data_IF_082576213361
#
_entry.id   IF_082576213361
#
_cell.length_a   1.000
_cell.length_b   1.000
_cell.length_c   1.000
_cell.angle_alpha   90.00
_cell.angle_beta   90.00
_cell.angle_gamma   90.00
#
_symmetry.space_group_name_H-M   'P 1'
#
loop_
_entity.id
_entity.type
_entity.pdbx_description
1 polymer ?
#
# COMPACT_ATOMS: atom_id res chain seq x y z
N UNK A 1 26.66 -6.16 -3.87
CA UNK A 1 26.43 -6.30 -5.03
C UNK A 1 27.84 -5.85 -5.47
N UNK A 2 28.75 -6.19 -6.05
CA UNK A 2 30.23 -5.72 -7.16
C UNK A 2 29.85 -5.50 -8.82
N UNK A 3 28.72 -5.72 -9.11
CA UNK A 3 28.56 -5.42 -10.42
C UNK A 3 27.26 -4.51 -11.23
N UNK A 4 27.13 -3.79 -9.62
CA UNK A 4 26.22 -2.77 -10.03
C UNK A 4 26.91 -1.08 -9.37
N UNK A 5 26.31 -0.27 -9.56
CA UNK A 5 26.97 0.99 -9.39
C UNK A 5 28.62 1.43 -9.09
N UNK A 6 29.45 0.77 -10.25
CA UNK A 6 30.93 0.90 -9.93
C UNK A 6 31.44 2.05 -10.28
N UNK A 7 32.10 2.26 -9.94
CA UNK A 7 33.40 1.39 -9.05
C UNK A 7 32.39 1.28 -7.61
N UNK A 8 31.71 1.80 -6.81
CA UNK A 8 31.20 1.73 -5.64
C UNK A 8 30.43 0.06 -4.85
N UNK A 9 30.27 0.21 -5.72
CA UNK A 9 29.26 -1.52 -5.44
C UNK A 9 28.18 -0.65 -5.02
N UNK A 10 27.04 -2.00 -4.18
CA UNK A 10 25.75 -1.84 -3.52
C UNK A 10 25.80 -2.80 -2.27
N UNK A 11 24.97 -2.01 -1.34
CA UNK A 11 24.88 -2.91 -0.10
C UNK A 11 23.89 -3.08 -0.42
N UNK A 12 23.39 -4.09 -0.54
CA UNK A 12 21.47 -5.07 -0.48
C UNK A 12 20.94 -4.72 0.75
N UNK A 13 21.55 -4.99 1.74
CA UNK A 13 20.67 -5.36 3.09
C UNK A 13 20.23 -3.39 3.46
N UNK A 14 20.89 -2.25 3.27
CA UNK A 14 20.70 -0.84 3.05
C UNK A 14 19.83 -0.54 1.88
N UNK A 15 19.69 -0.78 0.66
CA UNK A 15 19.25 -0.75 -0.49
C UNK A 15 17.94 -1.51 -0.91
N UNK A 16 17.92 -2.44 -0.60
CA UNK A 16 16.48 -3.49 -0.99
C UNK A 16 15.87 -3.57 0.22
N UNK A 17 14.29 -4.33 -0.21
CA UNK A 17 13.21 -4.82 0.26
C UNK A 17 13.77 -6.13 1.11
N UNK A 18 14.40 -6.03 1.64
CA UNK A 18 15.44 -7.40 2.53
C UNK A 18 14.01 -8.19 2.75
N UNK A 19 12.90 -8.23 3.32
CA UNK A 19 11.28 -9.09 3.75
C UNK A 19 10.97 -9.59 2.49
N UNK A 20 10.97 -8.69 1.52
CA UNK A 20 10.54 -9.65 -0.28
C UNK A 20 11.17 -11.05 -0.50
N UNK A 21 12.76 -10.70 -0.26
CA UNK A 21 13.75 -12.03 -0.08
C UNK A 21 14.03 -12.99 0.74
N UNK A 22 13.97 -12.22 2.47
CA UNK A 22 13.30 -13.33 3.22
C UNK A 22 12.19 -14.07 3.19
N UNK A 23 11.31 -13.40 2.65
CA UNK A 23 9.69 -14.25 2.55
C UNK A 23 10.00 -15.45 1.73
N UNK A 24 10.38 -14.99 0.16
CA UNK A 24 10.81 -15.68 -0.84
C UNK A 24 11.53 -16.57 -0.36
N UNK A 25 12.53 -16.58 -0.31
CA UNK A 25 13.74 -17.88 0.48
C UNK A 25 12.94 -18.81 1.30
N UNK A 26 12.20 -18.59 2.47
CA UNK A 26 11.47 -19.14 3.34
C UNK A 26 10.08 -19.64 2.57
N UNK A 27 9.67 -19.13 1.52
CA UNK A 27 8.60 -20.09 1.21
C UNK A 27 9.53 -20.93 0.15
N UNK A 28 10.16 -20.52 -0.35
CA UNK A 28 11.02 -21.66 -1.32
C UNK A 28 11.30 -22.75 -0.53
N UNK A 29 11.80 -22.87 0.51
CA UNK A 29 12.35 -23.83 0.98
C UNK A 29 11.67 -24.45 1.70
N UNK A 30 10.19 -24.01 1.98
CA UNK A 30 9.19 -25.03 2.55
C UNK A 30 8.48 -25.64 1.30
N UNK A 31 8.39 -25.01 0.19
CA UNK A 31 6.91 -25.09 -0.54
C UNK A 31 7.88 -25.25 -2.33
N UNK A 32 8.91 -25.38 -2.30
CA UNK A 32 9.58 -25.05 -3.33
C UNK A 32 9.57 -26.74 -3.94
N UNK A 33 9.39 -27.40 -3.49
CA UNK A 33 9.01 -29.08 -4.11
C UNK A 33 9.89 -29.34 -5.16
N UNK A 34 11.26 -29.00 -5.80
CA UNK A 34 12.20 -29.66 -6.73
C UNK A 34 11.86 -28.45 -7.83
N UNK A 35 11.16 -27.81 -7.50
CA UNK A 35 11.07 -26.49 -8.74
C UNK A 35 12.43 -25.82 -8.77
N UNK A 36 12.66 -24.87 -10.06
CA UNK A 36 13.84 -24.07 -9.98
C UNK A 36 13.48 -23.00 -8.98
N UNK A 37 14.35 -22.01 -8.48
CA UNK A 37 14.27 -21.03 -8.02
C UNK A 37 13.42 -20.18 -8.62
N UNK A 38 13.80 -19.36 -9.67
CA UNK A 38 13.02 -19.11 -11.36
C UNK A 38 11.70 -19.22 -11.13
N UNK A 39 11.26 -20.74 -11.08
CA UNK A 39 9.82 -20.96 -11.75
C UNK A 39 8.94 -21.01 -10.19
N UNK A 40 9.55 -20.66 -9.01
CA UNK A 40 8.68 -20.34 -7.90
C UNK A 40 8.63 -19.00 -7.79
N UNK A 41 9.80 -18.33 -8.10
CA UNK A 41 9.16 -16.50 -8.08
C UNK A 41 8.37 -16.31 -9.15
N UNK A 42 8.21 -17.11 -9.94
CA UNK A 42 7.62 -16.15 -11.41
C UNK A 42 5.37 -16.49 -10.62
N UNK A 43 5.35 -17.54 -9.75
CA UNK A 43 4.18 -18.33 -9.25
C UNK A 43 4.17 -17.47 -7.98
N UNK A 44 5.09 -16.86 -7.00
CA UNK A 44 4.85 -15.84 -5.92
C UNK A 44 4.32 -14.87 -5.88
N UNK A 45 4.17 -14.14 -7.24
CA UNK A 45 2.97 -12.76 -6.56
C UNK A 45 1.37 -13.64 -7.26
N UNK A 46 0.91 -14.24 -7.68
CA UNK A 46 -0.09 -15.19 -7.68
C UNK A 46 -0.47 -15.97 -6.72
N UNK A 47 0.10 -16.66 -5.51
CA UNK A 47 0.14 -17.15 -4.66
C UNK A 47 0.02 -15.87 -3.65
N UNK A 48 0.72 -15.12 -3.34
CA UNK A 48 0.48 -14.08 -2.48
C UNK A 48 -0.88 -12.79 -2.60
N UNK A 49 -1.32 -12.66 -4.13
CA UNK A 49 -1.84 -12.09 -4.32
C UNK A 49 -3.45 -12.72 -4.25
N UNK A 50 -3.63 -14.05 -4.32
CA UNK A 50 -4.72 -15.00 -3.67
C UNK A 50 -4.68 -14.82 -1.87
N UNK A 51 -3.65 -15.11 -1.10
CA UNK A 51 -3.32 -14.90 0.42
C UNK A 51 -3.64 -13.27 0.80
N UNK A 52 -3.78 -12.54 -0.23
CA UNK A 52 -4.01 -11.11 -0.08
C UNK A 52 -5.57 -10.77 -0.01
N UNK A 53 -6.67 -11.57 -1.16
CA UNK A 53 -7.75 -11.34 -1.25
C UNK A 53 -8.62 -12.14 -0.21
N UNK A 54 -7.97 -13.11 0.63
CA UNK A 54 -8.81 -13.46 1.85
C UNK A 54 -8.19 -13.02 2.82
N UNK A 55 -7.18 -12.12 2.99
CA UNK A 55 -7.00 -11.01 4.12
C UNK A 55 -7.68 -10.35 3.91
N UNK A 56 -8.09 -9.38 2.54
CA UNK A 56 -9.07 -8.28 2.45
C UNK A 56 -10.39 -8.78 2.71
N UNK A 57 -10.71 -10.05 2.44
CA UNK A 57 -11.83 -10.51 3.15
C UNK A 57 -12.39 -10.60 4.55
N UNK A 58 -11.41 -11.10 4.96
CA UNK A 58 -11.15 -10.93 6.92
C UNK A 58 -11.55 -9.67 7.72
N UNK A 59 -10.48 -8.61 6.86
CA UNK A 59 -10.46 -7.21 7.06
C UNK A 59 -11.87 -6.59 7.12
N UNK A 60 -12.26 -6.54 5.53
CA UNK A 60 -13.82 -5.75 5.31
C UNK A 60 -14.72 -7.13 6.32
N UNK A 61 -14.85 -7.93 6.54
CA UNK A 61 -15.95 -8.68 7.23
C UNK A 61 -15.92 -7.79 8.60
N UNK A 62 -14.71 -7.71 9.27
CA UNK A 62 -15.07 -7.04 10.32
C UNK A 62 -15.58 -5.93 10.73
N UNK A 63 -15.26 -4.97 9.68
CA UNK A 63 -16.41 -3.94 9.21
C UNK A 63 -17.72 -3.75 8.83
N UNK A 64 -18.05 -4.37 7.84
CA UNK A 64 -18.56 -4.68 7.20
C UNK A 64 -20.31 -6.14 7.26
N UNK A 65 -19.29 -6.81 7.80
CA UNK A 65 -20.01 -8.37 7.61
C UNK A 65 -19.66 -8.81 6.51
N UNK A 66 -20.56 -10.43 6.54
CA UNK A 66 -19.63 -11.22 5.41
C UNK A 66 -19.74 -11.09 4.22
N UNK A 67 -21.33 -10.32 3.55
CA UNK A 67 -21.07 -9.83 2.69
C UNK A 67 -20.79 -8.83 2.07
N UNK A 68 -20.19 -8.24 3.02
CA UNK A 68 -19.07 -7.24 2.52
C UNK A 68 -17.95 -7.72 2.00
N UNK A 69 -17.49 -8.66 2.90
CA UNK A 69 -16.12 -9.03 3.16
C UNK A 69 -16.22 -9.94 1.38
N UNK A 70 -17.08 -10.57 1.30
CA UNK A 70 -16.71 -11.23 -0.32
C UNK A 70 -16.90 -10.26 -1.33
N UNK A 71 -17.88 -9.34 -1.66
CA UNK A 71 -17.36 -7.85 -2.46
C UNK A 71 -16.45 -7.54 -2.17
N UNK A 72 -15.56 -7.48 -1.19
CA UNK A 72 -14.54 -6.77 -1.45
C UNK A 72 -13.18 -7.56 -1.88
N UNK A 73 -13.23 -8.98 -1.70
CA UNK A 73 -12.36 -10.00 -1.92
C UNK A 73 -12.39 -9.84 -3.88
N UNK A 74 -13.96 -9.82 -3.87
CA UNK A 74 -14.46 -9.81 -5.68
C UNK A 74 -13.71 -9.24 -6.30
N UNK A 75 -13.75 -7.64 -5.75
CA UNK A 75 -13.44 -6.23 -6.46
C UNK A 75 -11.96 -6.00 -6.25
N UNK A 76 -11.18 -6.30 -5.01
CA UNK A 76 -9.89 -7.14 -5.08
C UNK A 76 -9.16 -7.65 -6.35
N UNK A 77 -9.33 -8.95 -6.44
CA UNK A 77 -8.99 -9.71 -7.71
C UNK A 77 -9.30 -9.14 -8.98
N UNK A 78 -10.17 -8.18 -9.11
CA UNK A 78 -10.57 -7.38 -10.62
C UNK A 78 -10.01 -6.23 -10.66
N UNK A 79 -9.48 -5.29 -9.33
CA UNK A 79 -9.01 -4.40 -9.31
C UNK A 79 -7.69 -4.07 -10.41
N UNK A 80 -7.86 -3.42 -11.50
CA UNK A 80 -6.54 -3.29 -12.11
C UNK A 80 -5.28 -2.99 -11.45
N UNK A 81 -5.26 -1.19 -10.37
CA UNK A 81 -4.56 -1.37 -10.29
C UNK A 81 -3.43 -2.14 -8.91
N UNK A 82 -4.31 -3.40 -8.58
CA UNK A 82 -3.67 -4.33 -8.02
C UNK A 82 -2.89 -5.31 -8.81
N UNK A 83 -4.00 -6.12 -9.72
CA UNK A 83 -3.48 -7.23 -10.83
C UNK A 83 -2.57 -6.66 -11.32
N UNK A 84 -1.98 -5.84 -11.93
CA UNK A 84 -1.02 -5.02 -12.14
C UNK A 84 0.03 -5.22 -12.13
N UNK A 85 -0.07 -5.13 -10.48
CA UNK A 85 1.23 -5.33 -9.99
C UNK A 85 1.16 -6.53 -9.12
N UNK A 86 0.59 -7.47 -9.17
CA UNK A 86 0.70 -8.70 -8.92
C UNK A 86 0.35 -10.43 -10.02
N UNK A 87 0.62 -9.23 -11.51
CA UNK A 87 0.55 -10.68 -12.29
C UNK A 87 1.65 -11.84 -12.64
N UNK A 88 1.36 -12.81 -13.13
CA UNK A 88 2.22 -14.13 -13.17
C UNK A 88 4.21 -12.81 -13.26
N UNK A 89 5.33 -13.47 -12.67
CA UNK A 89 6.70 -13.05 -12.90
C UNK A 89 6.71 -11.77 -12.81
N UNK A 90 5.82 -10.93 -11.84
CA UNK A 90 6.14 -9.86 -11.23
C UNK A 90 6.85 -10.19 -9.77
N UNK A 91 7.86 -10.54 -9.62
CA UNK A 91 8.14 -10.49 -8.53
C UNK A 91 8.78 -9.33 -7.94
N UNK A 92 7.99 -8.20 -7.28
CA UNK A 92 8.45 -6.93 -6.84
C UNK A 92 7.53 -7.29 -5.15
N UNK A 93 7.97 -5.57 -4.71
CA UNK A 93 7.72 -5.85 -3.20
C UNK A 93 6.23 -5.67 -2.73
N UNK A 94 4.96 -5.13 -3.63
CA UNK A 94 3.99 -4.34 -3.52
C UNK A 94 2.71 -5.61 -3.15
N UNK A 95 2.75 -6.85 -3.83
CA UNK A 95 2.12 -7.99 -3.56
C UNK A 95 2.04 -8.54 -2.08
N UNK A 96 3.50 -8.43 -1.82
CA UNK A 96 3.87 -9.28 -0.65
C UNK A 96 3.54 -7.92 0.58
N UNK A 97 3.92 -6.92 0.24
CA UNK A 97 3.62 -5.46 1.33
C UNK A 97 2.19 -5.63 1.62
N UNK A 98 1.12 -5.38 0.53
CA UNK A 98 -0.28 -5.59 0.99
C UNK A 98 -0.59 -6.80 1.39
N UNK A 99 -0.42 -8.24 1.19
CA UNK A 99 -0.49 -9.30 1.70
C UNK A 99 -0.24 -8.93 3.28
N UNK A 100 0.87 -8.43 4.08
CA UNK A 100 0.95 -8.37 5.50
C UNK A 100 0.40 -7.36 6.18
N UNK A 101 -0.07 -6.53 5.22
CA UNK A 101 -0.56 -4.90 5.60
C UNK A 101 -1.90 -5.18 5.78
N UNK A 102 -2.80 -5.73 4.76
CA UNK A 102 -4.54 -6.51 5.18
C UNK A 102 -4.51 -7.23 6.42
N UNK A 103 -3.52 -7.87 6.28
CA UNK A 103 -3.41 -9.13 7.58
C UNK A 103 -3.52 -8.23 8.96
N UNK A 104 -2.36 -7.16 8.90
CA UNK A 104 -1.88 -6.91 9.76
C UNK A 104 -3.37 -6.19 10.55
N UNK A 105 -4.06 -4.98 9.11
CA UNK A 105 -5.44 -4.32 9.66
C UNK A 105 -6.38 -5.31 10.47
N UNK A 106 -6.61 -6.67 9.49
CA UNK A 106 -7.76 -7.12 10.12
C UNK A 106 -7.32 -7.36 11.61
N UNK A 107 -6.41 -7.83 11.90
CA UNK A 107 -5.23 -8.38 13.02
C UNK A 107 -5.53 -7.37 13.79
N UNK A 108 -5.40 -6.07 13.69
CA UNK A 108 -5.66 -4.51 14.84
C UNK A 108 -7.42 -3.97 14.67
N UNK A 109 -7.98 -4.44 13.77
CA UNK A 109 -8.91 -3.94 13.93
C UNK A 109 -9.62 -4.95 14.81
N UNK A 110 -9.79 -6.40 14.60
CA UNK A 110 -10.50 -7.72 15.25
C UNK A 110 -9.68 -7.33 16.82
N UNK A 111 -8.72 -7.09 16.76
CA UNK A 111 -8.33 -6.45 18.71
C UNK A 111 -8.49 -5.44 19.07
N UNK A 112 -9.15 -4.32 18.27
CA UNK A 112 -9.39 -3.61 19.30
C UNK A 112 -11.15 -3.14 19.29
N UNK A 113 -11.47 -4.11 18.34
CA UNK A 113 -13.19 -3.82 18.12
C UNK A 113 -13.75 -5.20 18.52
N UNK A 114 -13.48 -6.19 18.39
CA UNK A 114 -14.20 -7.57 19.46
C UNK A 114 -13.63 -8.24 20.30
N UNK A 115 -12.75 -7.04 20.91
CA UNK A 115 -12.62 -7.23 22.63
C UNK A 115 -12.23 -8.19 23.40
N UNK A 116 -11.30 -8.32 24.70
CA UNK A 116 -11.57 -8.69 25.68
C UNK A 116 -10.93 -9.65 25.72
N UNK A 117 -9.75 -9.85 26.61
CA UNK A 117 -8.66 -10.98 26.37
C UNK A 117 -7.70 -11.07 26.02
N UNK A 118 -6.80 -12.43 26.06
CA UNK A 118 -5.68 -12.96 25.97
C UNK A 118 -5.21 -12.27 24.84
N UNK A 119 -6.49 -12.98 23.88
CA UNK A 119 -6.24 -13.28 22.30
C UNK A 119 -6.74 -11.77 21.52
N UNK A 120 -7.38 -10.93 22.11
CA UNK A 120 -7.03 -9.38 21.85
C UNK A 120 -6.01 -9.00 21.11
N UNK A 121 -5.22 -9.06 23.01
CA UNK A 121 -3.53 -8.87 23.10
C UNK A 121 -2.60 -9.53 22.06
N UNK A 122 -2.81 -10.70 21.63
CA UNK A 122 -1.83 -11.46 20.79
C UNK A 122 -2.37 -10.93 19.38
N UNK A 123 -3.64 -10.67 19.44
CA UNK A 123 -3.92 -9.94 17.82
C UNK A 123 -3.28 -8.79 17.72
N UNK A 124 -3.15 -7.98 18.35
CA UNK A 124 -2.34 -6.81 18.62
C UNK A 124 -1.13 -6.73 17.99
N UNK A 125 -0.12 -7.51 19.16
CA UNK A 125 1.16 -7.97 18.96
C UNK A 125 1.66 -8.36 17.49
N UNK A 126 0.78 -9.50 16.77
CA UNK A 126 1.08 -10.01 15.45
C UNK A 126 0.47 -9.07 14.59
N UNK A 127 -0.49 -8.09 14.64
CA UNK A 127 -0.42 -6.72 13.59
C UNK A 127 0.12 -5.53 13.83
N UNK A 128 1.31 -5.63 14.96
CA UNK A 128 2.39 -4.79 14.93
C UNK A 128 3.24 -5.61 14.13
N UNK A 129 3.60 -6.57 13.95
CA UNK A 129 4.50 -7.40 13.48
C UNK A 129 4.62 -7.82 12.44
N UNK A 130 3.19 -8.19 11.51
CA UNK A 130 2.98 -8.34 10.30
C UNK A 130 3.06 -6.77 9.56
N UNK A 131 2.24 -5.68 10.33
CA UNK A 131 2.79 -4.28 9.73
C UNK A 131 3.89 -3.96 9.41
N UNK A 132 5.00 -4.16 10.29
CA UNK A 132 6.51 -4.20 9.99
C UNK A 132 6.86 -4.78 9.32
N UNK A 133 6.54 -5.91 8.99
CA UNK A 133 6.91 -7.05 7.73
C UNK A 133 6.79 -6.90 5.98
N UNK A 134 5.50 -5.81 6.62
CA UNK A 134 4.52 -5.22 5.14
C UNK A 134 5.36 -3.83 4.87
N UNK A 135 5.95 -3.23 5.82
CA UNK A 135 7.13 -1.86 5.86
C UNK A 135 8.61 -2.15 5.22
N UNK A 136 8.85 -3.46 5.78
CA UNK A 136 10.08 -3.74 5.44
C UNK A 136 9.91 -4.73 4.03
N UNK A 137 8.61 -4.90 3.16
CA UNK A 137 8.69 -5.46 2.13
C UNK A 137 8.29 -4.16 1.09
N UNK A 138 7.65 -3.14 1.70
CA UNK A 138 7.47 -2.28 0.27
C UNK A 138 7.02 -0.86 1.49
N UNK A 139 7.52 0.28 1.38
CA UNK A 139 7.93 1.68 1.50
C UNK A 139 6.51 2.05 1.69
N UNK A 140 5.42 2.26 0.88
CA UNK A 140 4.17 1.95 0.88
C UNK A 140 3.13 1.67 1.41
N UNK A 141 3.86 0.76 2.66
CA UNK A 141 3.01 0.64 3.30
C UNK A 141 2.52 1.40 4.59
N UNK A 142 3.67 2.71 4.57
CA UNK A 142 3.32 3.68 5.16
C UNK A 142 2.11 4.36 4.98
N UNK A 143 0.89 4.14 4.28
CA UNK A 143 0.07 4.81 4.12
C UNK A 143 -0.84 4.29 5.33
N UNK A 144 -0.78 2.74 5.39
CA UNK A 144 -1.17 2.14 6.31
C UNK A 144 -2.07 2.42 8.09
N UNK A 145 -0.03 3.25 8.09
CA UNK A 145 -0.12 3.98 9.64
C UNK A 145 -0.90 5.34 9.96
N UNK A 146 -1.22 6.09 8.65
CA UNK A 146 -2.75 7.26 8.37
C UNK A 146 -3.22 7.23 9.26
N UNK A 147 -4.31 5.30 8.89
CA UNK A 147 -5.75 5.73 9.03
C UNK A 147 -5.71 5.40 10.74
N UNK A 148 -4.76 4.47 11.24
CA UNK A 148 -4.33 4.34 12.24
C UNK A 148 -4.70 5.17 13.31
N UNK A 149 -3.68 5.91 12.72
CA UNK A 149 -2.98 7.05 13.63
C UNK A 149 -4.20 8.50 13.66
N UNK A 150 -4.99 8.93 12.87
CA UNK A 150 -6.20 9.19 12.64
C UNK A 150 -6.94 8.89 13.36
N UNK A 151 -7.15 7.25 13.50
CA UNK A 151 -8.30 6.91 14.55
C UNK A 151 -7.97 7.28 15.79
N UNK A 152 -6.77 6.73 16.60
CA UNK A 152 -6.46 6.88 17.60
C UNK A 152 -6.47 8.80 18.32
N UNK A 153 -6.56 9.80 17.01
CA UNK A 153 -6.89 10.76 17.53
C UNK A 153 -8.13 11.56 17.29
N UNK A 154 -9.01 10.61 16.89
CA UNK A 154 -10.79 10.62 16.95
C UNK A 154 -11.03 9.99 18.08
N UNK A 155 -10.35 8.61 18.13
CA UNK A 155 -11.54 7.78 19.40
C UNK A 155 -11.57 7.80 20.82
N UNK A 156 -11.07 9.34 21.53
CA UNK A 156 -10.91 10.03 22.81
C UNK A 156 -12.50 10.33 22.73
N UNK A 157 -12.71 11.21 21.48
CA UNK A 157 -13.99 11.55 21.11
C UNK A 157 -15.30 11.12 20.93
N UNK A 158 -14.84 9.86 20.79
CA UNK A 158 -16.31 8.54 20.50
C UNK A 158 -16.85 8.38 21.84
N UNK A 159 -17.94 8.14 22.12
CA UNK A 159 -18.81 7.80 23.33
C UNK A 159 -18.48 5.98 23.21
N UNK A 160 -17.25 5.75 23.94
CA UNK A 160 -17.18 4.61 24.47
C UNK A 160 -17.11 4.17 25.51
N UNK A 161 -16.94 3.19 26.02
CA UNK A 161 -17.70 2.76 27.62
C UNK A 161 -16.09 2.38 28.23
N UNK A 162 -15.07 1.92 26.99
CA UNK A 162 -13.87 1.00 27.38
C UNK A 162 -12.92 1.66 27.87
N UNK A 163 -12.43 1.12 29.06
CA UNK A 163 -10.82 1.52 28.83
C UNK A 163 -9.62 0.78 28.72
N UNK A 164 -10.20 -0.68 27.54
CA UNK A 164 -9.54 -1.49 26.75
C UNK A 164 -8.38 -0.64 26.13
N UNK A 165 -8.27 0.83 25.78
CA UNK A 165 -7.75 1.14 24.24
C UNK A 165 -6.75 1.49 24.88
N UNK A 166 -6.54 1.75 26.72
CA UNK A 166 -5.36 2.30 27.18
C UNK A 166 -3.90 1.02 27.28
N UNK A 167 -4.70 -0.09 27.00
CA UNK A 167 -3.36 -0.93 26.80
C UNK A 167 -3.42 -1.27 24.86
N UNK A 168 -4.72 -1.76 24.52
CA UNK A 168 -4.47 -1.98 23.20
C UNK A 168 -3.51 -1.35 22.48
N UNK A 169 -3.84 0.19 22.65
CA UNK A 169 -2.74 0.95 22.09
C UNK A 169 -1.61 1.21 21.93
N UNK A 170 -0.65 1.18 23.24
CA UNK A 170 0.91 0.62 23.19
C UNK A 170 1.11 -0.80 22.96
N UNK A 171 0.10 -1.71 23.14
CA UNK A 171 0.88 -3.06 22.64
C UNK A 171 0.98 -3.19 21.59
N UNK A 172 0.01 -2.41 20.44
CA UNK A 172 0.16 -2.31 19.38
C UNK A 172 1.19 -1.45 18.67
N UNK A 173 1.53 -0.35 19.04
CA UNK A 173 2.35 0.27 19.11
C UNK A 173 3.90 0.26 19.39
N UNK A 174 4.24 -0.78 20.35
CA UNK A 174 4.96 -1.46 21.05
C UNK A 174 5.41 -2.33 20.05
N UNK A 175 4.65 -2.98 19.67
CA UNK A 175 5.00 -4.35 18.79
C UNK A 175 5.15 -3.83 18.05
N UNK A 176 4.75 -3.19 17.11
CA UNK A 176 5.26 -2.40 15.49
C UNK A 176 6.67 -1.74 15.70
N UNK A 177 7.02 -0.52 16.82
CA UNK A 177 8.07 -0.38 17.11
C UNK A 177 9.53 -1.35 17.03
N UNK A 178 9.23 -2.24 18.06
CA UNK A 178 10.02 -2.96 18.30
C UNK A 178 10.37 -4.00 17.06
N UNK A 179 9.36 -4.24 15.83
CA UNK A 179 9.33 -5.04 15.31
C UNK A 179 10.01 -4.25 14.20
N UNK A 180 10.35 -2.99 13.57
CA UNK A 180 10.43 -2.27 12.57
C UNK A 180 12.25 -2.46 13.01
N UNK A 181 12.79 -2.66 14.31
CA UNK A 181 14.13 -2.52 14.61
C UNK A 181 14.61 -4.07 14.01
N UNK A 182 13.83 -4.98 13.30
CA UNK A 182 14.62 -6.46 12.92
C UNK A 182 15.29 -6.16 11.36
N UNK A 183 14.99 -5.62 11.09
CA UNK A 183 15.96 -5.13 9.27
C UNK A 183 16.19 -3.13 9.52
N UNK A 184 17.47 -3.27 9.03
CA UNK A 184 18.21 -1.92 9.41
C UNK A 184 17.38 -0.84 8.17
N UNK A 185 17.47 -1.16 7.56
CA UNK A 185 16.26 0.09 6.79
C UNK A 185 15.19 0.33 7.43
N UNK A 186 14.02 -0.29 8.20
CA UNK A 186 12.93 -0.17 8.65
C UNK A 186 13.62 0.39 10.05
N UNK A 187 14.50 0.23 10.50
CA UNK A 187 15.25 0.64 11.81
C UNK A 187 15.34 2.30 11.93
N UNK A 188 15.26 2.55 10.91
CA UNK A 188 15.21 4.14 10.81
C UNK A 188 14.17 4.65 10.80
N UNK A 189 12.88 4.05 10.58
CA UNK A 189 11.38 4.73 10.86
C UNK A 189 11.32 5.03 12.27
N UNK A 190 11.95 3.65 13.12
CA UNK A 190 12.02 4.03 14.53
C UNK A 190 11.73 5.33 15.56
N UNK A 191 13.14 5.57 14.58
CA UNK A 191 13.50 7.50 15.30
C UNK A 191 13.62 8.11 14.64
N UNK A 192 12.58 7.67 13.09
CA UNK A 192 12.41 8.69 12.31
C UNK A 192 10.74 9.68 12.64
N UNK A 193 9.78 9.94 11.63
CA UNK A 193 8.65 11.05 11.62
C UNK A 193 8.16 9.02 12.01
N UNK A 194 8.04 8.51 11.21
CA UNK A 194 6.82 7.45 11.58
C UNK A 194 6.82 6.89 12.74
N UNK A 195 7.88 6.27 13.04
CA UNK A 195 7.90 6.15 14.88
C UNK A 195 7.11 7.46 15.64
N UNK A 196 7.82 8.77 15.70
CA UNK A 196 7.61 9.77 16.35
C UNK A 196 5.87 10.02 16.39
N UNK A 197 5.12 9.86 15.06
CA UNK A 197 3.61 10.45 15.14
C UNK A 197 2.64 8.61 15.40
N UNK A 198 3.45 8.12 15.36
CA UNK A 198 2.99 6.79 16.02
C UNK A 198 2.90 7.02 17.45
N UNK A 199 4.19 7.15 17.99
CA UNK A 199 4.55 7.47 19.73
C UNK A 199 3.37 8.22 20.07
N UNK A 200 3.56 9.41 19.26
CA UNK A 200 2.49 10.88 19.55
C UNK A 200 0.98 11.03 19.92
N UNK A 201 0.79 10.08 18.64
CA UNK A 201 -0.59 9.39 18.78
C UNK A 201 -1.27 8.51 19.42
N UNK A 202 -0.16 7.28 20.22
CA UNK A 202 -0.46 6.47 21.22
C UNK A 202 -0.54 6.96 22.48
N UNK A 203 0.44 7.84 22.58
CA UNK A 203 0.36 8.75 24.15
C UNK A 203 -0.72 9.62 24.07
N UNK A 204 -1.45 10.40 23.14
CA UNK A 204 -2.27 11.18 22.53
C UNK A 204 -3.85 10.43 23.63
N UNK A 205 -3.85 9.05 22.67
CA UNK A 205 -5.13 8.48 22.83
C UNK A 205 -5.52 7.70 24.18
N UNK A 206 -3.92 7.17 25.10
CA UNK A 206 -3.65 6.90 26.31
C UNK A 206 -4.08 8.07 27.60
N UNK A 207 -3.57 9.00 27.38
CA UNK A 207 -3.85 10.22 28.12
C UNK A 207 -4.90 11.04 27.89
N UNK A 208 -5.88 10.97 26.83
CA UNK A 208 -7.21 11.59 26.95
C UNK A 208 -8.11 10.26 27.45
N UNK A 209 -8.06 9.03 27.24
CA UNK A 209 -8.50 8.20 28.19
C UNK A 209 -8.51 8.31 29.70
N UNK A 210 -7.18 8.78 30.37
CA UNK A 210 -6.99 9.17 31.44
C UNK A 210 -7.66 10.13 32.18
N UNK A 211 -7.57 11.18 31.17
CA UNK A 211 -8.20 12.38 31.16
C UNK A 211 -9.80 12.56 31.87
N UNK A 212 -10.28 11.55 30.80
CA UNK A 212 -11.56 10.56 30.79
C UNK A 212 -12.00 10.29 32.56
N UNK A 213 -11.32 9.67 32.89
CA UNK A 213 -11.29 9.09 34.61
C UNK A 213 -10.91 10.24 35.31
N UNK A 214 -10.62 11.39 35.28
CA UNK A 214 -10.40 12.41 36.28
C UNK A 214 -11.06 13.70 36.21
N UNK A 215 -11.80 13.70 34.63
CA UNK A 215 -12.30 14.98 34.25
C UNK A 215 -14.03 15.01 34.24
N UNK A 216 -14.67 16.34 34.68
CA UNK A 216 -16.23 16.12 34.46
C UNK A 216 -16.42 15.96 32.81
N UNK A 217 -17.23 15.26 32.56
CA UNK A 217 -17.93 15.00 31.41
C UNK A 217 -17.52 16.49 30.59
N UNK A 218 -18.44 17.43 31.04
CA UNK A 218 -18.59 18.77 30.28
C UNK A 218 -16.64 19.29 29.74
N UNK A 219 -15.78 19.06 30.72
CA UNK A 219 -14.40 19.32 30.44
C UNK A 219 -13.61 18.70 29.50
N UNK A 220 -14.06 17.54 29.76
CA UNK A 220 -13.34 16.16 29.14
C UNK A 220 -13.19 16.70 27.21
N UNK A 221 -13.81 17.10 26.51
CA UNK A 221 -13.96 17.44 25.45
C UNK A 221 -12.61 18.68 25.35
N UNK A 222 -12.57 19.15 26.07
CA UNK A 222 -12.18 20.87 26.20
C UNK A 222 -10.59 20.60 26.26
N UNK A 223 -10.07 19.99 27.63
CA UNK A 223 -9.16 19.39 27.98
C UNK A 223 -8.12 18.26 27.20
N UNK A 224 -9.17 17.32 26.32
CA UNK A 224 -8.21 16.80 25.06
C UNK A 224 -7.99 17.60 24.19
N UNK A 225 -8.75 18.67 23.48
CA UNK A 225 -8.42 19.57 22.66
C UNK A 225 -7.02 20.67 23.32
N UNK A 226 -7.01 20.66 24.18
CA UNK A 226 -6.05 21.38 24.94
C UNK A 226 -4.38 20.24 24.51
N UNK A 227 -4.42 19.00 24.76
CA UNK A 227 -3.73 18.13 25.15
C UNK A 227 -3.02 17.94 23.62
N UNK A 228 -4.13 18.25 22.68
CA UNK A 228 -4.05 17.54 21.23
C UNK A 228 -3.10 18.84 20.53
N UNK A 229 -3.50 20.26 21.07
CA UNK A 229 -2.72 21.20 20.95
C UNK A 229 -1.50 20.90 21.21
N UNK A 230 -1.15 21.18 22.39
CA UNK A 230 0.34 20.50 23.04
C UNK A 230 1.27 19.83 22.51
N UNK A 231 0.63 18.75 21.94
CA UNK A 231 1.03 17.67 21.55
C UNK A 231 2.04 18.16 20.00
N UNK A 232 0.73 18.83 19.08
CA UNK A 232 1.34 19.78 17.56
C UNK A 232 2.15 20.38 18.17
N UNK A 233 2.12 21.04 18.92
CA UNK A 233 3.31 22.21 18.98
C UNK A 233 4.70 21.71 19.23
N UNK A 234 4.32 20.54 20.44
CA UNK A 234 5.62 19.73 20.73
C UNK A 234 6.84 18.96 19.52
N UNK A 235 5.41 18.45 18.84
CA UNK A 235 5.74 18.12 17.07
C UNK A 235 6.65 18.88 16.28
N UNK A 236 5.84 19.92 16.30
CA UNK A 236 6.58 21.35 15.75
C UNK A 236 8.15 21.49 15.79
N UNK A 237 7.89 21.27 17.28
CA UNK A 237 9.47 21.72 18.12
C UNK A 237 10.35 20.63 17.86
N UNK A 238 9.76 19.54 17.99
CA UNK A 238 11.24 18.56 17.61
C UNK A 238 11.74 18.74 15.84
N UNK A 239 10.46 19.00 15.27
CA UNK A 239 11.31 18.96 13.61
C UNK A 239 11.72 20.15 13.12
N UNK A 240 11.41 21.33 14.14
CA UNK A 240 12.38 22.91 13.92
C UNK A 240 13.38 22.60 14.47
N UNK A 241 13.75 21.50 15.38
CA UNK A 241 15.21 21.88 16.17
C UNK A 241 15.80 20.58 15.38
N UNK A 242 15.50 19.81 14.55
CA UNK A 242 16.50 19.32 13.45
C UNK A 242 16.57 17.72 13.98
N UNK A 243 16.42 17.46 15.69
CA UNK A 243 16.73 16.19 15.85
C UNK A 243 15.95 14.82 15.12
N UNK A 244 15.05 15.52 14.45
CA UNK A 244 14.41 14.60 13.33
C UNK A 244 14.03 15.05 12.19
N UNK A 245 14.83 14.37 10.99
CA UNK A 245 14.79 15.02 9.51
C UNK A 245 13.25 14.88 9.10
N UNK A 246 12.81 15.66 8.23
CA UNK A 246 11.96 15.85 7.47
C UNK A 246 11.85 14.46 6.90
N UNK A 247 10.60 13.84 6.30
CA UNK A 247 10.69 12.95 5.46
C UNK A 247 11.11 13.16 3.68
N UNK A 248 11.64 12.78 3.21
CA UNK A 248 12.24 12.83 2.25
C UNK A 248 11.08 13.39 0.88
N UNK A 249 11.24 14.03 0.25
CA UNK A 249 10.49 15.03 -1.03
C UNK A 249 9.47 14.09 -1.44
N UNK A 250 9.55 12.47 -1.98
CA UNK A 250 8.55 12.07 -2.46
C UNK A 250 7.18 11.48 -1.62
N UNK A 251 7.79 11.65 -0.02
CA UNK A 251 6.90 11.02 0.88
C UNK A 251 5.81 12.70 1.33
N UNK A 252 6.87 13.66 0.94
CA UNK A 252 6.05 14.90 1.36
C UNK A 252 5.00 15.37 0.24
N UNK A 253 5.31 14.91 -1.37
CA UNK A 253 4.56 14.87 -2.58
C UNK A 253 3.23 14.12 -2.32
N UNK A 254 3.16 13.13 -1.76
CA UNK A 254 2.44 11.83 -1.48
C UNK A 254 1.19 12.32 -0.80
N UNK A 255 1.56 13.61 0.68
CA UNK A 255 0.86 13.75 1.80
C UNK A 255 0.12 15.14 1.09
N UNK A 256 0.97 15.46 -0.27
CA UNK A 256 0.39 17.07 -0.91
C UNK A 256 0.44 16.56 -2.00
N UNK A 257 -0.86 16.51 -2.80
CA UNK A 257 -0.73 16.45 -4.19
C UNK A 257 -0.48 17.83 -4.86
N UNK A 258 -0.55 19.16 -3.96
CA UNK A 258 -0.27 20.21 -5.00
C UNK A 258 1.21 20.81 -4.72
N UNK A 259 2.02 20.00 -4.33
CA UNK A 259 3.17 20.20 -4.61
C UNK A 259 4.39 19.49 -5.72
N UNK A 260 4.80 20.51 -6.11
CA UNK A 260 5.25 19.81 -7.32
C UNK A 260 6.56 19.57 -7.46
N UNK A 261 7.16 18.61 -7.62
CA UNK A 261 8.31 18.07 -7.77
C UNK A 261 9.49 18.78 -8.08
N UNK A 262 10.42 19.39 -7.69
CA UNK A 262 11.90 19.74 -8.48
C UNK A 262 13.05 18.94 -8.60
N UNK A 263 12.58 17.41 -8.28
CA UNK A 263 13.52 16.30 -8.36
C UNK A 263 13.73 15.90 -9.60
N UNK A 264 14.46 16.25 -10.72
CA UNK A 264 14.37 15.79 -12.25
C UNK A 264 14.49 14.07 -12.12
N UNK A 265 14.99 13.40 -11.14
CA UNK A 265 14.96 12.08 -11.45
C UNK A 265 13.70 11.89 -10.70
N UNK A 266 12.90 12.55 -9.73
CA UNK A 266 11.33 11.40 -9.62
C UNK A 266 10.57 11.95 -10.76
N UNK A 267 11.03 13.21 -11.22
CA UNK A 267 9.91 13.54 -12.50
C UNK A 267 10.31 12.76 -14.07
N UNK A 268 11.40 11.83 -14.01
CA UNK A 268 11.62 11.25 -15.15
C UNK A 268 10.93 9.91 -14.84
N UNK A 269 10.28 8.84 -14.08
CA UNK A 269 9.55 8.25 -13.68
C UNK A 269 8.29 8.28 -14.06
N UNK A 270 7.90 8.10 -15.24
CA UNK A 270 6.23 7.90 -15.53
C UNK A 270 5.59 7.54 -14.00
N UNK A 271 5.69 6.58 -13.78
CA UNK A 271 4.69 6.45 -12.42
C UNK A 271 4.16 7.49 -11.72
N UNK A 272 5.31 8.34 -11.32
CA UNK A 272 5.05 9.69 -10.43
C UNK A 272 4.31 11.22 -10.92
N UNK A 273 4.10 11.09 -12.18
CA UNK A 273 3.40 11.67 -12.41
C UNK A 273 1.87 12.09 -12.05
N UNK A 274 1.55 13.37 -12.02
CA UNK A 274 0.21 13.54 -11.43
C UNK A 274 -0.67 12.97 -11.99
N UNK A 275 -1.71 11.63 -11.20
CA UNK A 275 -2.61 11.85 -11.50
C UNK A 275 -3.88 12.61 -12.24
N UNK A 276 -4.53 12.71 -13.56
CA UNK A 276 -5.68 13.22 -13.96
C UNK A 276 -7.30 12.20 -13.36
N UNK A 277 -8.21 13.22 -13.65
CA UNK A 277 -9.48 12.27 -13.19
C UNK A 277 -9.62 11.66 -14.05
N UNK A 278 -9.18 11.72 -15.52
CA UNK A 278 -9.59 10.29 -16.80
C UNK A 278 -8.68 9.37 -16.37
N UNK A 279 -7.50 9.43 -16.10
CA UNK A 279 -6.53 8.75 -15.96
C UNK A 279 -7.10 7.54 -14.54
N UNK A 280 -7.21 8.16 -13.71
CA UNK A 280 -8.33 7.61 -12.29
C UNK A 280 -9.53 7.13 -12.07
N UNK A 281 -9.70 7.70 -13.74
CA UNK A 281 -11.20 6.62 -14.33
C UNK A 281 -10.56 5.33 -14.92
N UNK A 282 -9.79 5.49 -15.72
CA UNK A 282 -9.21 4.22 -16.67
C UNK A 282 -9.13 3.01 -15.30
N UNK A 283 -8.29 3.32 -14.20
CA UNK A 283 -7.71 2.85 -13.55
C UNK A 283 -8.68 2.54 -12.62
N UNK A 284 -9.90 2.53 -12.08
CA UNK A 284 -10.63 2.81 -11.13
C UNK A 284 -12.18 2.28 -11.18
N UNK A 285 -12.85 2.75 -12.15
CA UNK A 285 -13.75 2.96 -13.27
C UNK A 285 -15.14 3.12 -12.32
N UNK A 286 -15.83 1.94 -12.32
CA UNK A 286 -16.95 1.89 -11.42
C UNK A 286 -17.29 1.98 -9.88
N UNK A 287 -15.68 1.74 -9.15
CA UNK A 287 -15.56 1.19 -8.11
C UNK A 287 -15.52 2.51 -7.67
N UNK A 288 -15.64 3.74 -8.40
CA UNK A 288 -16.40 5.38 -7.56
C UNK A 288 -17.75 5.17 -7.26
N UNK A 289 -18.54 4.70 -8.47
CA UNK A 289 -19.90 4.61 -8.11
C UNK A 289 -20.41 3.89 -6.69
N UNK A 290 -19.52 2.67 -6.51
CA UNK A 290 -19.63 1.89 -4.89
C UNK A 290 -18.64 2.60 -3.83
N UNK A 291 -18.17 3.55 -3.97
CA UNK A 291 -17.49 4.03 -3.22
C UNK A 291 -18.58 5.20 -2.81
N UNK A 292 -18.56 5.88 -3.55
CA UNK A 292 -19.61 7.48 -3.32
C UNK A 292 -20.89 6.72 -2.48
N UNK A 293 -21.44 5.24 -2.76
CA UNK A 293 -22.57 4.70 -2.49
C UNK A 293 -21.95 4.29 -1.06
N UNK A 294 -21.07 4.19 -0.66
CA UNK A 294 -20.42 3.32 0.13
C UNK A 294 -20.39 4.69 1.32
N UNK A 295 -19.90 5.60 1.11
CA UNK A 295 -19.67 7.38 1.37
C UNK A 295 -20.77 7.01 2.18
N UNK A 296 -22.03 7.50 1.06
CA UNK A 296 -23.25 8.10 1.93
C UNK A 296 -24.05 7.19 2.59
N UNK A 297 -24.02 6.01 2.74
CA UNK A 297 -24.60 4.74 3.74
C UNK A 297 -23.45 5.29 4.87
N UNK A 298 -22.45 5.17 4.82
CA UNK A 298 -21.77 5.53 6.22
C UNK A 298 -21.69 6.87 7.48
N UNK A 299 -22.07 8.03 6.33
CA UNK A 299 -22.55 8.76 6.87
C UNK A 299 -24.09 9.19 7.49
N UNK A 300 -24.67 7.97 6.69
CA UNK A 300 -26.12 8.01 7.09
C UNK A 300 -26.57 7.64 8.45
N UNK A 301 -26.71 8.09 9.66
CA UNK A 301 -27.32 7.72 11.07
C UNK A 301 -28.30 6.27 11.06
N UNK A 302 -29.39 7.19 10.19
CA UNK A 302 -30.70 6.56 10.16
C UNK A 302 -30.73 5.14 9.51
N UNK A 303 -29.76 4.66 8.53
CA UNK A 303 -29.88 3.49 8.36
C UNK A 303 -29.03 2.57 8.49
N UNK A 304 -28.10 1.93 8.98
CA UNK A 304 -26.94 1.36 9.22
C UNK A 304 -26.81 0.97 10.72
N UNK A 305 -27.07 -0.50 10.72
CA UNK A 305 -26.50 -1.34 12.08
C UNK A 305 -25.17 -1.39 12.44
N UNK A 306 -24.41 -0.80 12.30
CA UNK A 306 -23.26 -0.89 12.55
C UNK A 306 -22.13 0.18 13.25
N UNK A 307 -21.66 -0.88 13.93
CA UNK A 307 -20.97 0.55 15.69
C UNK A 307 -20.12 1.04 14.82
N UNK A 308 -20.35 2.99 15.56
CA UNK A 308 -19.62 4.21 15.38
C UNK A 308 -18.37 3.96 14.93
N UNK A 309 -17.21 2.89 16.05
CA UNK A 309 -15.95 2.92 15.39
C UNK A 309 -15.13 2.33 14.40
N UNK A 310 -16.50 1.61 13.71
CA UNK A 310 -16.47 0.42 12.27
C UNK A 310 -16.62 1.50 10.94
N UNK A 311 -17.45 2.15 11.38
CA UNK A 311 -18.23 3.34 10.44
C UNK A 311 -16.98 4.34 10.01
N UNK A 312 -16.57 4.95 11.15
CA UNK A 312 -15.32 5.63 11.71
C UNK A 312 -13.67 5.41 10.74
N UNK A 313 -13.89 4.16 11.40
CA UNK A 313 -12.46 3.65 10.71
C UNK A 313 -12.59 2.93 9.04
N UNK A 314 -13.52 2.40 8.92
CA UNK A 314 -14.03 2.62 7.20
C UNK A 314 -14.20 3.89 6.57
N UNK A 315 -14.38 4.52 6.87
CA UNK A 315 -14.31 6.37 6.64
C UNK A 315 -13.25 7.26 6.48
N UNK A 316 -12.20 6.76 7.67
CA UNK A 316 -11.00 7.21 7.94
C UNK A 316 -10.14 6.49 6.40
N UNK A 317 -9.87 5.32 6.32
CA UNK A 317 -8.99 4.64 5.55
C UNK A 317 -9.17 4.64 4.33
N UNK A 318 -10.85 4.96 3.88
CA UNK A 318 -11.26 5.16 2.33
C UNK A 318 -10.94 6.74 2.01
N UNK A 319 -11.15 7.42 2.74
CA UNK A 319 -11.21 9.19 2.10
C UNK A 319 -9.52 9.32 2.48
N UNK A 320 -8.61 9.07 3.06
CA UNK A 320 -7.13 8.85 3.46
C UNK A 320 -6.63 8.02 2.03
N UNK A 321 -7.27 7.11 1.97
CA UNK A 321 -6.96 6.10 0.64
C UNK A 321 -6.95 7.04 -1.03
N UNK A 322 -8.17 7.72 -1.02
CA UNK A 322 -8.57 8.63 -2.23
C UNK A 322 -7.46 9.86 -2.05
N UNK A 323 -7.57 10.48 -1.23
CA UNK A 323 -6.60 11.66 -0.92
C UNK A 323 -5.69 11.23 -1.34
N UNK A 324 -4.18 10.61 -1.02
CA UNK A 324 -3.33 10.17 -0.90
C UNK A 324 -3.00 9.77 -2.69
N UNK A 325 -4.06 9.17 -3.22
CA UNK A 325 -3.94 8.55 -4.44
C UNK A 325 -3.69 9.39 -5.73
N UNK A 326 -4.25 10.69 -5.12
CA UNK A 326 -4.22 11.97 -6.36
C UNK A 326 -3.01 12.49 -6.02
N UNK A 327 -2.08 11.99 -5.65
CA UNK A 327 -0.84 12.54 -5.95
C UNK A 327 -0.12 12.24 -6.82
N UNK A 328 0.25 10.84 -7.33
CA UNK A 328 0.53 10.23 -7.91
C UNK A 328 0.02 8.98 -8.82
N UNK A 329 0.41 8.56 -10.08
CA UNK A 329 -0.01 8.15 -10.50
C UNK A 329 0.46 5.98 -10.10
N UNK A 330 1.36 6.09 -9.24
CA UNK A 330 1.81 4.89 -8.85
C UNK A 330 1.25 4.63 -7.11
N UNK A 331 0.32 5.76 -6.72
CA UNK A 331 -0.55 5.83 -5.60
C UNK A 331 -2.15 5.35 -6.27
N UNK A 332 -2.62 4.87 -6.92
CA UNK A 332 -3.96 4.96 -7.84
C UNK A 332 -4.03 3.17 -7.03
N UNK A 333 -3.11 2.64 -6.57
CA UNK A 333 -3.49 1.04 -5.67
C UNK A 333 -4.31 1.76 -4.35
N UNK A 334 -3.92 2.49 -3.70
CA UNK A 334 -4.75 3.06 -2.79
C UNK A 334 -5.71 3.52 -3.11
N UNK A 335 -6.44 4.21 -4.32
CA UNK A 335 -7.43 4.68 -4.46
C UNK A 335 -8.48 3.66 -4.40
N UNK A 336 -8.20 2.35 -5.13
CA UNK A 336 -8.36 0.56 -5.47
C UNK A 336 -8.85 0.35 -3.82
N UNK A 337 -7.79 0.13 -2.64
CA UNK A 337 -7.87 0.26 -1.66
C UNK A 337 -9.23 0.69 -0.79
N UNK A 338 -9.03 2.35 -0.99
CA UNK A 338 -10.33 2.92 -0.24
C UNK A 338 -11.86 2.67 -1.32
N UNK A 339 -11.85 2.92 -2.17
CA UNK A 339 -12.84 2.53 -3.07
C UNK A 339 -13.40 0.75 -2.57
N UNK A 340 -12.61 -0.15 -2.52
CA UNK A 340 -13.00 -1.65 -2.73
C UNK A 340 -13.67 -1.68 -1.12
N UNK A 341 -13.23 -0.92 0.09
CA UNK A 341 -13.43 -0.78 1.52
C UNK A 341 -14.73 -0.23 1.43
N UNK A 342 -14.69 0.71 1.05
CA UNK A 342 -16.10 1.46 0.86
C UNK A 342 -17.49 0.75 0.26
N UNK A 343 -16.87 0.81 -0.88
CA UNK A 343 -17.82 0.35 -1.80
C UNK A 343 -18.47 -1.16 -1.66
N UNK A 344 -17.70 -1.96 -0.74
CA UNK A 344 -18.58 -3.60 -0.63
C UNK A 344 -18.89 -3.09 0.30
N UNK A 345 -18.76 -2.42 1.63
CA UNK A 345 -19.60 -1.72 2.53
C UNK A 345 -20.94 -1.41 2.25
N UNK A 346 -20.73 -0.04 1.39
CA UNK A 346 -22.20 -0.17 0.57
C UNK A 346 -22.95 -0.61 -0.14
N UNK A 347 -23.05 -1.30 -0.62
CA UNK A 347 -23.04 -2.38 -2.11
C UNK A 347 -23.51 -3.30 -0.72
N UNK A 348 -22.98 -4.26 -0.07
CA UNK A 348 -23.63 -5.26 0.88
C UNK A 348 -24.75 -4.51 1.79
N UNK A 349 -24.76 -3.35 1.98
CA UNK A 349 -25.84 -2.10 2.80
C UNK A 349 -27.35 -2.59 1.80
N UNK A 350 -26.89 -2.24 0.66
CA UNK A 350 -27.73 -1.91 -0.57
C UNK A 350 -28.74 -3.34 -1.08
N UNK A 351 -27.98 -4.62 -1.40
CA UNK A 351 -28.12 -5.33 -1.22
C UNK A 351 -28.97 -6.10 -0.50
N UNK A 352 -28.84 -5.52 1.19
CA UNK A 352 -29.29 -6.26 2.60
C UNK A 352 -30.81 -5.52 2.48
N UNK A 353 -31.30 -4.49 1.74
CA UNK A 353 -32.26 -3.00 2.03
C UNK A 353 -32.91 -3.57 0.72
N UNK A 354 -32.34 -3.89 -0.03
CA UNK A 354 -32.95 -4.21 -1.49
C UNK A 354 -34.13 -5.25 -1.25
N UNK A 355 -32.76 -6.80 -0.89
CA UNK A 355 -33.10 -7.93 -0.63
C UNK A 355 -34.41 -8.16 0.06
N UNK A 356 -34.45 -7.89 1.08
CA UNK A 356 -35.42 -7.71 2.73
C UNK A 356 -36.34 -6.83 2.21
N UNK A 357 -36.60 -5.65 1.08
CA UNK A 357 -37.26 -5.00 0.94
C UNK A 357 -38.89 -6.05 0.17
N UNK A 358 -40.06 -5.54 0.24
CA UNK A 358 -40.86 -6.26 -0.27
C UNK A 358 -41.52 -5.61 -1.75
N UNK A 359 -40.21 -5.04 -2.83
CA UNK A 359 -40.31 -5.01 -3.88
C UNK A 359 -40.46 -6.31 -4.63
N UNK A 360 -40.83 -6.09 -6.00
CA UNK A 360 -41.41 -7.44 -6.74
C UNK A 360 -40.07 -7.91 -7.28
N UNK A 361 -40.53 -9.72 -7.45
CA UNK A 361 -38.59 -10.05 -7.29
C UNK A 361 -37.72 -10.29 -8.74
N UNK A 362 -38.86 -10.00 -9.71
CA UNK A 362 -38.38 -9.49 -11.21
C UNK A 362 -36.90 -7.81 -11.07
N UNK A 363 -37.49 -7.03 -10.46
CA UNK A 363 -36.93 -5.99 -10.19
C UNK A 363 -35.66 -6.52 -9.21
N UNK A 364 -35.69 -7.10 -8.18
CA UNK A 364 -34.77 -7.77 -7.92
C UNK A 364 -33.18 -8.03 -8.46
N UNK A 365 -33.97 -9.30 -9.65
CA UNK A 365 -33.12 -9.81 -10.35
C UNK A 365 -32.42 -8.78 -11.05
N UNK A 366 -33.21 -8.15 -12.01
CA UNK A 366 -33.05 -6.34 -12.70
C UNK A 366 -31.47 -6.07 -11.82
N UNK A 367 -31.46 -5.83 -10.37
CA UNK A 367 -30.67 -4.93 -9.93
C UNK A 367 -29.97 -5.75 -9.39
N UNK A 368 -29.63 -6.81 -9.20
CA UNK A 368 -28.62 -7.93 -8.99
C UNK A 368 -27.76 -8.34 -10.71
N UNK A 369 -28.66 -8.11 -11.68
CA UNK A 369 -28.16 -7.97 -13.23
C UNK A 369 -27.42 -6.64 -13.57
N UNK A 370 -28.27 -5.94 -13.02
CA UNK A 370 -27.39 -4.48 -13.20
C UNK A 370 -26.27 -4.22 -12.14
N UNK A 371 -25.83 -4.62 -11.31
CA UNK A 371 -24.69 -4.35 -10.38
C UNK A 371 -23.75 -5.02 -10.80
N UNK A 372 -24.31 -6.51 -11.48
CA UNK A 372 -22.98 -7.47 -12.02
C UNK A 372 -22.27 -6.61 -13.39
N UNK A 373 -23.16 -6.62 -14.40
CA UNK A 373 -22.97 -5.60 -15.53
C UNK A 373 -22.48 -4.01 -15.40
N UNK A 374 -21.91 -3.33 -14.59
CA UNK A 374 -21.41 -2.60 -13.89
C UNK A 374 -19.58 -3.39 -13.47
N UNK A 375 -19.77 -4.65 -12.84
CA UNK A 375 -18.56 -5.28 -12.24
C UNK A 375 -17.94 -5.67 -13.48
N UNK A 376 -18.83 -6.20 -14.43
CA UNK A 376 -18.04 -6.67 -15.65
C UNK A 376 -17.62 -6.05 -16.81
N UNK A 377 -18.34 -4.52 -16.89
CA UNK A 377 -17.91 -3.18 -17.68
C UNK A 377 -16.47 -3.11 -18.02
N UNK A 378 -15.43 -2.66 -17.23
CA UNK A 378 -14.47 -2.42 -16.83
C UNK A 378 -13.24 -3.83 -17.42
N UNK A 379 -13.88 -5.02 -17.44
CA UNK A 379 -13.07 -6.04 -17.33
C UNK A 379 -13.02 -6.67 -18.48
N UNK A 380 -14.44 -6.53 -19.06
CA UNK A 380 -14.54 -6.89 -20.48
C UNK A 380 -14.01 -5.64 -21.69
N UNK A 381 -14.77 -4.10 -21.80
CA UNK A 381 -15.02 -3.35 -22.39
C UNK A 381 -14.17 -2.19 -22.21
N UNK A 382 -13.64 -1.00 -22.84
CA UNK A 382 -13.38 -0.93 -24.06
C UNK A 382 -12.52 -2.65 -24.69
N UNK A 383 -12.52 -3.03 -25.78
CA UNK A 383 -11.43 -4.22 -26.08
C UNK A 383 -9.99 -3.53 -25.62
N UNK A 384 -9.84 -2.51 -26.29
CA UNK A 384 -8.58 -2.44 -26.25
C UNK A 384 -8.43 -1.44 -24.98
N UNK A 385 -9.13 -1.33 -23.97
CA UNK A 385 -8.36 -0.85 -22.59
C UNK A 385 -9.16 -1.79 -21.59
N UNK A 386 -9.65 -2.41 -21.72
CA UNK A 386 -10.22 -3.60 -20.66
C UNK A 386 -9.18 -3.78 -20.07
N UNK A 387 -9.71 -4.51 -18.32
CA UNK A 387 -8.60 -5.13 -17.66
C UNK A 387 -8.10 -6.46 -17.70
N UNK A 388 -8.84 -7.40 -18.84
CA UNK A 388 -8.54 -8.68 -19.54
C UNK A 388 -7.18 -8.12 -20.28
N UNK A 389 -7.05 -7.01 -21.37
CA UNK A 389 -6.15 -6.66 -22.41
C UNK A 389 -5.16 -6.98 -21.62
N UNK A 390 -4.74 -6.04 -20.76
CA UNK A 390 -3.66 -5.66 -19.52
C UNK A 390 -2.82 -7.24 -19.10
N UNK A 391 -4.17 -8.32 -18.74
CA UNK A 391 -3.38 -8.99 -18.03
C UNK A 391 -2.86 -9.92 -19.03
N UNK A 392 -3.12 -10.00 -20.23
CA UNK A 392 -2.63 -10.68 -21.41
C UNK A 392 -1.07 -9.88 -21.65
N UNK A 393 -1.19 -8.91 -21.85
CA UNK A 393 0.36 -8.12 -21.59
C UNK A 393 1.34 -7.52 -20.70
N UNK A 394 1.73 -8.61 -19.79
CA UNK A 394 2.43 -8.54 -18.80
C UNK A 394 3.62 -7.79 -19.26
N UNK A 395 3.87 -6.88 -18.19
CA UNK A 395 5.70 -6.04 -18.45
C UNK A 395 6.90 -7.04 -17.86
N UNK A 396 6.98 -7.78 -19.40
CA UNK A 396 8.28 -8.16 -19.11
C UNK A 396 9.23 -7.73 -20.30
N UNK A 397 10.31 -8.30 -20.21
CA UNK A 397 11.72 -8.02 -20.93
C UNK A 397 11.06 -7.94 -22.42
N UNK A 398 10.40 -8.94 -22.65
CA UNK A 398 9.87 -8.90 -24.15
C UNK A 398 8.70 -7.95 -24.58
N UNK A 399 8.32 -7.27 -24.03
CA UNK A 399 7.53 -5.81 -23.93
C UNK A 399 8.49 -4.33 -23.73
N UNK A 400 9.82 -4.77 -23.22
CA UNK A 400 10.08 -3.35 -23.12
C UNK A 400 10.02 -3.10 -21.57
N UNK A 401 9.59 -3.68 -20.68
CA UNK A 401 8.98 -3.60 -19.34
C UNK A 401 8.02 -2.60 -19.09
N UNK A 402 6.96 -2.85 -20.22
CA UNK A 402 5.84 -2.02 -20.11
C UNK A 402 4.84 -2.70 -20.48
N UNK A 403 3.47 -2.22 -20.80
CA UNK A 403 2.28 -3.44 -21.18
C UNK A 403 2.27 -2.94 -22.76
N UNK A 404 2.86 -2.53 -23.47
CA UNK A 404 2.95 -2.50 -25.17
C UNK A 404 2.37 -3.99 -25.69
N UNK A 405 1.53 -3.66 -26.64
CA UNK A 405 0.63 -4.48 -27.02
C UNK A 405 2.13 -6.03 -28.18
N UNK A 406 3.06 -5.26 -28.61
CA UNK A 406 4.06 -6.38 -29.42
C UNK A 406 4.81 -6.60 -28.57
N UNK A 407 4.97 -8.07 -28.65
CA UNK A 407 6.31 -8.34 -28.00
C UNK A 407 7.38 -8.91 -29.11
N UNK A 408 8.69 -8.36 -28.74
CA UNK A 408 9.70 -8.40 -29.59
C UNK A 408 11.33 -9.53 -28.53
N UNK A 409 12.15 -9.67 -29.00
CA UNK A 409 13.59 -10.13 -28.80
C UNK A 409 14.77 -9.26 -28.83
N UNK A 410 14.32 -7.89 -29.23
CA UNK A 410 15.36 -6.82 -29.13
C UNK A 410 16.08 -6.86 -27.84
N UNK A 411 15.69 -6.78 -26.67
CA UNK A 411 16.31 -6.71 -25.27
C UNK A 411 16.72 -7.99 -25.12
N UNK A 412 16.34 -9.07 -24.87
CA UNK A 412 17.32 -10.76 -24.85
C UNK A 412 18.22 -10.77 -25.47
N UNK A 413 18.23 -10.11 -27.39
CA UNK A 413 19.30 -10.48 -28.17
C UNK A 413 19.88 -9.54 -27.80
N UNK A 414 20.15 -8.07 -27.25
CA UNK A 414 20.73 -7.34 -26.56
C UNK A 414 21.38 -7.49 -25.59
N UNK A 415 20.81 -8.12 -24.74
CA UNK A 415 21.33 -8.92 -23.64
C UNK A 415 22.71 -10.17 -23.92
N UNK A 416 22.32 -11.18 -24.81
CA UNK A 416 23.07 -12.02 -24.89
C UNK A 416 24.14 -11.31 -26.09
N UNK A 417 23.94 -10.67 -26.59
CA UNK A 417 25.32 -9.82 -27.48
C UNK A 417 25.87 -9.38 -26.72
N UNK A 418 25.82 -8.45 -25.47
CA UNK A 418 26.71 -7.77 -24.65
C UNK A 418 27.35 -8.89 -24.35
N UNK A 419 26.21 -10.11 -23.32
CA UNK A 419 27.19 -11.26 -22.91
C UNK A 419 28.27 -11.93 -23.55
N UNK A 420 28.29 -12.23 -25.40
CA UNK A 420 29.23 -12.74 -25.77
C UNK A 420 30.19 -12.25 -26.41
N UNK A 421 29.72 -10.65 -26.31
CA UNK A 421 30.45 -9.97 -27.06
C UNK A 421 31.80 -8.38 -26.60
N UNK A 422 31.44 -8.72 -25.60
CA UNK A 422 32.16 -7.91 -24.51
C UNK A 422 33.28 -9.01 -23.46
N UNK A 423 34.24 -8.37 -23.02
CA UNK A 423 34.98 -9.04 -21.56
C UNK A 423 34.58 -9.15 -20.11
N UNK A 424 34.32 -9.92 -19.56
CA UNK A 424 33.69 -10.11 -18.24
C UNK A 424 33.88 -9.29 -17.38
N UNK A 425 35.00 -8.27 -17.13
CA UNK A 425 35.05 -6.53 -16.44
C UNK A 425 34.41 -6.00 -17.46
N UNK A 426 34.42 -6.07 -18.15
CA UNK A 426 33.61 -4.89 -19.04
C UNK A 426 32.60 -3.75 -18.21
N UNK A 427 32.66 -2.61 -18.10
CA UNK A 427 31.67 -1.83 -17.48
C UNK A 427 30.64 -0.89 -18.51
N UNK A 428 29.01 -1.51 -18.40
CA UNK A 428 28.43 -0.69 -19.74
C UNK A 428 27.65 0.30 -18.69
N UNK A 429 27.75 1.22 -19.54
CA UNK A 429 27.11 2.49 -19.38
C UNK A 429 25.73 2.81 -20.02
N UNK A 430 24.18 2.83 -19.48
CA UNK A 430 23.18 3.28 -20.00
C UNK A 430 22.09 3.76 -19.12
N UNK A 431 21.37 3.86 -19.42
CA UNK A 431 20.10 4.97 -18.49
C UNK A 431 19.74 3.45 -17.34
N UNK A 432 19.71 4.43 -16.08
CA UNK A 432 19.21 3.14 -14.93
C UNK A 432 18.34 2.27 -14.98
N UNK A 433 17.35 2.70 -16.06
CA UNK A 433 16.33 1.34 -16.31
C UNK A 433 16.46 0.19 -16.44
N UNK A 434 18.38 0.06 -17.24
CA UNK A 434 18.11 -1.00 -17.94
C UNK A 434 19.44 -2.06 -17.02
N UNK A 435 19.74 -1.34 -16.14
CA UNK A 435 21.18 -1.49 -15.25
C UNK A 435 20.93 -3.29 -14.70
N UNK A 436 19.57 -3.66 -14.23
CA UNK A 436 19.12 -4.55 -13.54
C UNK A 436 19.07 -6.13 -14.88
N UNK A 437 18.89 -5.84 -15.66
CA UNK A 437 18.55 -6.75 -17.30
C UNK A 437 20.01 -6.36 -17.56
N UNK A 438 20.91 -5.79 -17.58
CA UNK A 438 22.60 -5.63 -18.25
C UNK A 438 22.96 -6.81 -16.77
N UNK A 439 22.52 -6.26 -15.58
CA UNK A 439 23.91 -7.41 -14.33
C UNK A 439 23.21 -8.54 -14.31
N UNK A 440 21.80 -9.07 -14.83
CA UNK A 440 21.38 -10.25 -14.43
C UNK A 440 21.76 -11.44 -15.77
N UNK A 441 20.58 -10.39 -16.72
CA UNK A 441 21.32 -11.68 -18.15
C UNK A 441 22.46 -11.62 -18.89
N UNK A 442 23.08 -10.14 -19.00
CA UNK A 442 24.45 -10.22 -19.51
C UNK A 442 25.56 -10.48 -18.77
N UNK A 443 25.35 -10.59 -17.59
CA UNK A 443 26.66 -10.90 -16.57
C UNK A 443 27.47 -9.67 -16.55
N UNK A 444 27.16 -8.34 -16.41
CA UNK A 444 28.14 -7.31 -16.94
C UNK A 444 28.11 -6.37 -15.77
N UNK A 445 28.57 -5.27 -15.21
CA UNK A 445 29.18 -4.71 -14.55
C UNK A 445 28.25 -3.45 -14.75
N UNK A 446 27.60 -2.25 -14.41
CA UNK A 446 26.97 -1.48 -14.70
C UNK A 446 26.98 -0.23 -14.30
N UNK A 447 27.48 1.06 -14.54
CA UNK A 447 28.13 2.18 -13.60
C UNK A 447 26.32 2.60 -12.64
N UNK A 448 25.17 2.76 -13.43
CA UNK A 448 24.09 3.12 -12.60
C UNK A 448 22.95 1.58 -13.06
N UNK A 449 22.15 1.60 -11.84
CA UNK A 449 20.65 0.72 -11.65
C UNK A 449 19.48 1.28 -11.43
N UNK A 450 18.63 0.48 -11.64
CA UNK A 450 16.81 0.16 -11.09
C UNK A 450 17.13 0.49 -9.64
N UNK A 451 18.37 0.82 -8.60
CA UNK A 451 17.99 1.39 -7.28
C UNK A 451 18.47 2.78 -7.32
N UNK A 452 18.79 3.16 -8.21
CA UNK A 452 19.31 4.67 -7.73
C UNK A 452 19.65 5.18 -6.57
N UNK A 453 20.84 4.68 -6.04
CA UNK A 453 21.34 4.86 -5.20
C UNK A 453 22.06 6.12 -4.98
N UNK A 454 23.07 6.49 -6.49
CA UNK A 454 23.59 7.60 -6.27
C UNK A 454 23.54 8.79 -7.01
N UNK A 455 22.88 9.40 -6.95
CA UNK A 455 22.12 10.54 -7.70
C UNK A 455 23.33 11.24 -8.76
N UNK A 456 24.07 11.27 -8.20
CA UNK A 456 25.44 12.11 -8.95
C UNK A 456 25.92 11.82 -10.20
N UNK A 457 25.72 9.95 -10.08
CA UNK A 457 26.38 8.85 -11.22
C UNK A 457 24.95 8.58 -11.79
N UNK A 458 23.64 9.25 -11.98
CA UNK A 458 22.55 9.35 -12.74
C UNK A 458 22.65 10.65 -13.23
N UNK A 459 22.71 11.42 -13.14
CA UNK A 459 22.85 12.89 -13.58
C UNK A 459 24.33 13.12 -14.60
N UNK A 460 25.29 12.52 -14.32
CA UNK A 460 26.30 12.45 -15.15
C UNK A 460 26.18 11.87 -16.14
N UNK A 461 25.56 10.17 -16.07
CA UNK A 461 24.95 9.67 -17.12
C UNK A 461 23.75 9.77 -17.81
N UNK A 462 22.58 10.76 -17.56
CA UNK A 462 21.84 11.52 -18.34
C UNK A 462 22.34 12.49 -19.17
N UNK A 463 23.16 13.17 -18.57
CA UNK A 463 24.29 14.18 -19.05
C UNK A 463 25.05 13.45 -20.83
N UNK A 464 25.72 12.47 -20.18
CA UNK A 464 26.68 12.18 -21.15
C UNK A 464 25.68 11.51 -22.08
N UNK A 465 24.13 10.99 -22.03
CA UNK A 465 23.33 10.12 -23.04
C UNK A 465 22.81 11.39 -24.03
N UNK A 466 22.54 12.68 -23.52
CA UNK A 466 21.75 13.74 -24.02
C UNK A 466 22.83 14.89 -24.61
N UNK A 467 24.11 15.14 -24.26
CA UNK A 467 25.23 16.09 -25.23
C UNK A 467 26.20 15.56 -26.27
N UNK A 468 25.80 16.19 -26.74
CA UNK A 468 26.37 15.58 -28.49
C UNK A 468 28.17 15.51 -28.47
N UNK A 469 29.07 15.05 -28.72
CA UNK A 469 30.30 14.94 -28.33
C UNK A 469 30.93 15.94 -29.16
N UNK A 470 31.45 16.85 -28.56
CA UNK A 470 32.18 18.04 -29.22
C UNK A 470 33.74 17.05 -30.06
#
# INVERSE_FOLDING_TARGET
DEKSWHPFGRDISENSQVALHISASIFYQLFGFNSSLYDFVIIFPLVIGSLTAISVFAFVRVLGGTTAGLLAALMFSISAPIFTRGLIGWFKSEPLGLFFAFLAMYLFVSGIMYNKGKFSFIKLIFAGLFLSLGLSSWGGILFFLIPIIIFYLILPFLKREKNFIIWAAPVFSVSLILSLLLFERTSTFTIGYAGLVVGFSTVFVVVCELIKKFSNESKHVQNCFIFLTSIIIAMIGVFASGIVSLPGFRYLNAMNPFLTSLDPLTDSVSEHMTTSISTSYIFVSVFIIFGIIGIWFLFSRKTIDLKIDKRIFALIIGITAIYISSSFVRLEIFASVGLIILGSIGLAILFKKILESNIFSPTKILFCGVILGLFLTPVILPEDLSWTSWAEFPPTILHGGSFFQISTNDWPDAMNWLKNNTTEDAIIASWWDYGYWITTLSDRTTIVDNATVIDWQIKKMAYSLITTPE
#
